data_IF_208965854098
#
_entry.id   IF_208965854098
#
_cell.length_a   1.000
_cell.length_b   1.000
_cell.length_c   1.000
_cell.angle_alpha   90.00
_cell.angle_beta   90.00
_cell.angle_gamma   90.00
#
_symmetry.space_group_name_H-M   'P 1'
#
loop_
_entity.id
_entity.type
_entity.pdbx_description
1 polymer ?
#
# COMPACT_ATOMS: atom_id res chain seq x y z
N UNK A 1 -10.29 -31.30 -7.75
CA UNK A 1 -10.66 -30.33 -8.82
C UNK A 1 -10.51 -29.21 -7.99
N UNK A 2 -9.32 -28.86 -8.01
CA UNK A 2 -9.03 -27.37 -7.16
C UNK A 2 -8.83 -26.40 -7.41
N UNK A 3 -9.83 -25.79 -7.91
CA UNK A 3 -9.98 -24.26 -8.59
C UNK A 3 -9.49 -23.57 -7.60
N UNK A 4 -9.77 -23.59 -6.66
CA UNK A 4 -9.61 -22.43 -5.76
C UNK A 4 -7.91 -22.79 -4.67
N UNK A 5 -7.24 -23.81 -5.60
CA UNK A 5 -5.51 -23.97 -4.92
C UNK A 5 -5.36 -23.30 -6.22
N UNK A 6 -6.04 -23.00 -7.43
CA UNK A 6 -4.99 -21.99 -8.53
C UNK A 6 -4.82 -20.35 -8.54
N UNK A 7 -3.38 -19.78 -8.14
CA UNK A 7 -3.20 -18.47 -8.15
C UNK A 7 -4.11 -18.01 -9.33
N UNK A 8 -4.51 -18.31 -10.45
CA UNK A 8 -5.20 -17.57 -10.90
C UNK A 8 -6.49 -16.88 -10.47
N UNK A 9 -7.32 -17.97 -9.58
CA UNK A 9 -8.91 -17.37 -9.36
C UNK A 9 -8.55 -16.01 -8.27
N UNK A 10 -7.56 -16.32 -7.44
CA UNK A 10 -7.24 -14.39 -6.38
C UNK A 10 -7.28 -14.10 -7.41
N UNK A 11 -6.35 -14.31 -8.48
CA UNK A 11 -5.87 -12.71 -9.47
C UNK A 11 -7.21 -12.39 -10.34
N UNK A 12 -7.61 -13.11 -10.96
CA UNK A 12 -8.56 -12.50 -11.73
C UNK A 12 -10.08 -11.97 -10.20
N UNK A 13 -10.14 -12.88 -9.44
CA UNK A 13 -10.83 -11.84 -8.30
C UNK A 13 -10.39 -10.56 -7.93
N UNK A 14 -9.15 -10.26 -7.81
CA UNK A 14 -8.82 -9.16 -7.84
C UNK A 14 -8.99 -7.66 -8.83
N UNK A 15 -8.33 -8.18 -9.88
CA UNK A 15 -8.92 -7.61 -11.14
C UNK A 15 -10.06 -7.10 -11.51
N UNK A 16 -11.05 -8.09 -11.28
CA UNK A 16 -12.75 -8.44 -11.28
C UNK A 16 -13.00 -7.49 -10.73
N UNK A 17 -13.25 -6.93 -8.90
CA UNK A 17 -13.24 -6.05 -8.09
C UNK A 17 -12.62 -5.13 -7.97
N UNK A 18 -11.35 -4.79 -8.90
CA UNK A 18 -11.07 -3.66 -9.25
C UNK A 18 -11.43 -2.92 -10.04
N UNK A 19 -11.83 -3.29 -11.80
CA UNK A 19 -12.66 -3.27 -12.42
C UNK A 19 -14.23 -2.81 -11.97
N UNK A 20 -14.61 -3.55 -11.12
CA UNK A 20 -16.50 -3.22 -10.26
C UNK A 20 -15.86 -1.71 -9.92
N UNK A 21 -15.15 -1.50 -8.53
CA UNK A 21 -14.73 -0.04 -8.18
C UNK A 21 -14.65 1.02 -9.11
N UNK A 22 -14.01 0.54 -10.34
CA UNK A 22 -13.54 1.77 -10.75
C UNK A 22 -15.28 1.96 -11.63
N UNK A 23 -15.74 1.27 -12.52
CA UNK A 23 -17.23 0.98 -13.03
C UNK A 23 -17.88 2.15 -11.93
N UNK A 24 -17.96 1.60 -10.72
CA UNK A 24 -18.87 1.94 -9.73
C UNK A 24 -18.53 3.91 -9.10
N UNK A 25 -17.35 3.64 -9.35
CA UNK A 25 -16.80 4.78 -9.43
C UNK A 25 -17.00 6.02 -10.00
N UNK A 26 -16.69 5.72 -11.58
CA UNK A 26 -17.49 6.57 -12.22
C UNK A 26 -19.11 6.63 -12.07
N UNK A 27 -19.72 5.64 -12.16
CA UNK A 27 -21.27 5.62 -11.78
C UNK A 27 -22.02 6.59 -10.67
N UNK A 28 -20.84 6.40 -10.05
CA UNK A 28 -21.40 7.94 -9.36
C UNK A 28 -20.57 9.05 -9.00
N UNK A 29 -20.79 9.27 -10.51
CA UNK A 29 -19.75 10.91 -10.98
C UNK A 29 -18.50 11.17 -10.00
N UNK A 30 -17.21 10.39 -10.11
CA UNK A 30 -16.22 10.68 -9.60
C UNK A 30 -16.04 11.41 -8.28
N UNK A 31 -16.52 11.14 -7.12
CA UNK A 31 -16.73 11.44 -5.77
C UNK A 31 -14.94 11.92 -5.63
N UNK A 32 -14.29 13.06 -5.39
CA UNK A 32 -13.31 13.29 -5.06
C UNK A 32 -12.93 12.82 -3.57
N UNK A 33 -13.77 12.62 -2.76
CA UNK A 33 -13.59 12.16 -1.70
C UNK A 33 -13.12 10.55 -1.76
N UNK A 34 -13.64 9.64 -2.59
CA UNK A 34 -13.52 8.35 -2.84
C UNK A 34 -12.95 7.63 -3.72
N UNK A 35 -11.75 7.64 -3.54
CA UNK A 35 -10.95 7.24 -4.72
C UNK A 35 -11.51 5.78 -5.48
N UNK A 36 -11.10 5.28 -6.45
CA UNK A 36 -11.79 3.99 -7.44
C UNK A 36 -11.28 2.96 -6.58
N UNK A 37 -10.04 3.18 -6.43
CA UNK A 37 -8.99 2.04 -5.90
C UNK A 37 -9.76 1.75 -4.23
N UNK A 38 -10.47 2.34 -3.18
CA UNK A 38 -10.79 2.14 -2.10
C UNK A 38 -12.11 1.62 -2.24
N UNK A 39 -13.53 2.10 -3.32
CA UNK A 39 -14.27 0.92 -3.63
C UNK A 39 -13.80 -0.06 -4.00
N UNK A 40 -12.64 -0.33 -5.11
CA UNK A 40 -12.69 -1.83 -5.20
C UNK A 40 -12.15 -2.56 -4.11
N UNK A 41 -11.06 -2.17 -3.26
CA UNK A 41 -11.05 -2.59 -1.94
C UNK A 41 -11.79 -3.12 -0.73
N UNK A 42 -12.66 -2.14 -0.98
CA UNK A 42 -13.61 -2.58 0.14
C UNK A 42 -14.96 -3.67 -0.49
N UNK A 43 -14.66 -3.62 -2.35
CA UNK A 43 -15.55 -4.09 -2.30
C UNK A 43 -14.73 -5.96 -2.56
N UNK A 44 -13.67 -6.05 -2.51
CA UNK A 44 -12.86 -7.18 -2.48
C UNK A 44 -13.15 -7.83 -1.19
N UNK A 45 -12.70 -6.95 -0.34
CA UNK A 45 -12.83 -7.45 1.79
C UNK A 45 -14.07 -7.76 1.27
N UNK A 46 -15.28 -7.11 1.24
CA UNK A 46 -16.34 -7.14 1.57
C UNK A 46 -16.88 -9.57 0.56
N UNK A 47 -16.44 -9.39 -0.65
CA UNK A 47 -16.18 -10.88 -1.46
C UNK A 47 -15.99 -11.62 -0.33
N UNK A 48 -14.30 -11.45 -0.24
CA UNK A 48 -13.16 -12.29 1.12
C UNK A 48 -14.12 -12.94 2.48
N UNK A 49 -14.41 -11.97 2.78
CA UNK A 49 -15.31 -12.05 4.25
C UNK A 49 -16.70 -12.96 3.58
N UNK A 50 -17.48 -12.65 2.53
CA UNK A 50 -19.03 -13.17 2.70
C UNK A 50 -18.21 -15.27 2.16
N UNK A 51 -17.17 -15.09 1.81
CA UNK A 51 -16.24 -16.63 1.25
C UNK A 51 -15.63 -17.38 2.26
N UNK A 52 -15.82 -16.46 3.47
CA UNK A 52 -15.02 -17.58 4.17
C UNK A 52 -13.19 -17.84 4.42
N UNK A 53 -12.67 -16.72 3.44
CA UNK A 53 -11.56 -16.57 3.49
C UNK A 53 -10.39 -16.25 3.95
N UNK A 54 -9.89 -17.00 4.59
CA UNK A 54 -8.31 -16.56 5.49
C UNK A 54 -7.38 -15.64 4.71
N UNK A 55 -7.06 -14.20 4.73
CA UNK A 55 -6.21 -13.65 4.45
C UNK A 55 -4.94 -14.32 3.59
N UNK A 56 -4.05 -14.83 4.32
CA UNK A 56 -3.25 -15.70 4.14
C UNK A 56 -2.95 -16.42 3.16
N UNK A 57 -4.33 -17.20 2.82
CA UNK A 57 -4.64 -18.20 1.26
C UNK A 57 -4.80 -17.14 0.14
N UNK A 58 -5.65 -16.10 0.12
CA UNK A 58 -5.51 -15.14 -0.35
C UNK A 58 -4.46 -14.49 -0.47
N UNK A 59 -3.32 -14.24 -0.09
CA UNK A 59 -2.20 -13.76 -0.22
C UNK A 59 -1.04 -14.53 -1.18
N UNK A 60 -1.09 -15.73 -0.49
CA UNK A 60 -0.49 -16.74 -1.28
C UNK A 60 -0.55 -17.05 -2.65
N UNK A 61 -2.17 -17.20 -2.66
CA UNK A 61 -2.98 -17.29 -4.01
C UNK A 61 -2.47 -16.06 -5.23
N UNK A 62 -2.02 -15.21 -4.41
CA UNK A 62 -1.76 -13.74 -5.46
C UNK A 62 -0.09 -13.53 -5.56
N UNK A 63 0.84 -14.60 -5.91
CA UNK A 63 1.92 -14.75 -5.87
C UNK A 63 2.22 -13.85 -7.18
N UNK A 64 1.18 -13.95 -8.36
CA UNK A 64 1.80 -13.51 -9.55
C UNK A 64 1.36 -11.74 -9.53
N UNK A 65 0.72 -11.68 -8.81
CA UNK A 65 0.28 -10.08 -8.29
C UNK A 65 1.81 -9.29 -7.40
N UNK A 66 1.90 -9.82 -6.54
CA UNK A 66 3.06 -9.83 -5.82
C UNK A 66 4.68 -9.53 -5.61
N UNK A 67 4.58 -10.60 -7.45
CA UNK A 67 5.82 -10.84 -8.18
C UNK A 67 5.53 -9.40 -8.98
N UNK A 68 4.46 -8.73 -9.78
CA UNK A 68 4.18 -7.90 -10.64
C UNK A 68 4.33 -6.05 -9.43
N UNK A 69 4.64 -6.65 -8.78
CA UNK A 69 4.90 -5.60 -7.52
C UNK A 69 6.50 -4.78 -7.49
N UNK A 70 7.03 -5.78 -7.62
CA UNK A 70 8.54 -5.54 -7.82
C UNK A 70 8.82 -5.25 -9.30
N UNK A 71 8.35 -5.91 -10.29
CA UNK A 71 8.65 -5.17 -11.90
C UNK A 71 7.78 -3.51 -11.86
N UNK A 72 6.91 -3.70 -11.36
CA UNK A 72 6.12 -2.01 -10.94
C UNK A 72 7.68 -1.12 -10.58
N UNK A 73 8.03 -1.82 -9.03
CA UNK A 73 8.79 -0.95 -8.94
C UNK A 73 10.27 -0.61 -9.54
N UNK A 74 10.30 -1.39 -10.85
CA UNK A 74 11.48 -0.97 -11.19
C UNK A 74 11.13 0.01 -12.25
N UNK A 75 9.89 -0.53 -13.23
CA UNK A 75 9.15 0.48 -13.96
C UNK A 75 9.30 2.17 -13.61
N UNK A 76 8.44 2.00 -12.62
CA UNK A 76 8.39 2.86 -11.92
C UNK A 76 9.77 4.28 -12.36
N UNK A 77 11.32 3.55 -11.93
CA UNK A 77 12.67 4.08 -11.97
C UNK A 77 12.68 4.40 -13.04
N UNK A 78 12.15 4.14 -14.30
CA UNK A 78 12.23 4.39 -15.56
C UNK A 78 12.20 6.23 -15.89
N UNK A 79 11.09 6.44 -15.84
CA UNK A 79 10.69 8.18 -15.86
C UNK A 79 11.48 8.69 -14.81
N UNK A 80 11.87 8.37 -13.93
CA UNK A 80 12.83 8.91 -12.51
C UNK A 80 13.94 9.14 -13.72
N UNK A 81 14.44 8.11 -14.27
CA UNK A 81 15.89 8.11 -14.96
C UNK A 81 15.72 9.41 -16.10
N UNK A 82 14.50 9.23 -16.63
CA UNK A 82 13.96 10.33 -17.89
C UNK A 82 14.20 11.83 -17.20
N UNK A 83 13.86 12.01 -16.28
CA UNK A 83 13.57 13.21 -15.47
C UNK A 83 15.32 13.68 -14.96
N UNK A 84 16.10 12.52 -14.79
CA UNK A 84 17.46 12.97 -13.87
C UNK A 84 17.93 14.44 -14.14
N UNK A 85 18.10 14.78 -15.36
CA UNK A 85 18.63 16.00 -15.72
C UNK A 85 17.76 17.53 -13.90
N UNK A 86 16.44 16.96 -14.47
CA UNK A 86 15.46 17.60 -14.03
C UNK A 86 15.93 17.94 -12.17
N UNK A 87 15.76 15.95 -12.05
CA UNK A 87 16.27 16.44 -10.46
C UNK A 87 17.40 16.70 -9.76
N UNK A 88 18.78 16.46 -11.05
CA UNK A 88 20.07 17.65 -10.68
C UNK A 88 20.50 18.72 -10.41
N UNK A 89 19.22 19.74 -11.44
CA UNK A 89 18.87 20.87 -10.77
C UNK A 89 18.33 21.51 -9.86
N UNK A 90 17.56 20.60 -9.55
CA UNK A 90 17.17 20.78 -8.26
C UNK A 90 17.53 19.60 -6.77
N UNK A 91 18.33 18.99 -7.05
CA UNK A 91 18.98 18.53 -6.13
C UNK A 91 18.93 18.81 -4.51
N UNK A 92 19.68 19.93 -4.46
CA UNK A 92 19.67 21.13 -3.39
C UNK A 92 18.48 20.55 -2.77
N UNK A 93 17.46 21.76 -3.13
CA UNK A 93 16.05 21.49 -2.37
C UNK A 93 15.40 20.71 -2.20
N UNK A 94 15.35 19.48 -2.84
CA UNK A 94 15.19 18.08 -3.21
C UNK A 94 15.36 17.53 -1.57
N UNK A 95 16.99 17.29 -1.55
CA UNK A 95 17.43 16.49 -0.96
C UNK A 95 16.90 17.58 0.76
N UNK A 96 16.93 18.54 0.54
CA UNK A 96 16.31 19.43 2.21
C UNK A 96 14.75 19.10 2.60
N UNK A 97 14.24 19.21 1.45
CA UNK A 97 12.69 18.59 2.03
C UNK A 97 12.48 17.28 2.26
N UNK A 98 13.16 16.28 1.31
CA UNK A 98 13.42 15.32 1.66
C UNK A 98 13.78 14.91 3.27
N UNK A 99 15.23 15.52 3.91
CA UNK A 99 15.98 15.25 4.85
C UNK A 99 14.73 15.88 6.14
N UNK A 100 14.25 16.90 5.80
CA UNK A 100 13.09 17.39 6.90
C UNK A 100 11.95 17.16 6.81
N UNK A 101 11.34 16.77 5.74
CA UNK A 101 10.40 15.63 5.63
C UNK A 101 10.46 14.82 5.94
N UNK A 102 11.41 13.73 6.17
CA UNK A 102 11.81 12.31 6.74
C UNK A 102 11.92 12.33 8.19
N UNK A 103 12.50 13.68 8.60
CA UNK A 103 12.59 13.33 10.03
C UNK A 103 11.29 13.57 10.92
N UNK A 104 10.88 15.18 10.27
CA UNK A 104 9.48 15.84 10.81
C UNK A 104 8.41 14.74 10.47
N UNK A 105 8.50 13.75 9.77
CA UNK A 105 6.86 12.76 9.97
C UNK A 105 7.16 11.74 10.24
N UNK A 106 8.87 11.04 10.26
CA UNK A 106 9.13 9.52 10.87
C UNK A 106 8.76 10.04 12.85
N UNK A 107 9.36 11.23 12.89
CA UNK A 107 9.41 11.78 14.12
C UNK A 107 8.30 11.94 15.02
N UNK A 108 7.15 12.62 14.18
CA UNK A 108 5.84 13.23 14.64
C UNK A 108 5.17 11.62 14.94
N UNK A 109 5.41 10.79 13.73
CA UNK A 109 4.13 9.45 13.75
C UNK A 109 4.98 8.93 15.31
N UNK A 110 6.23 8.53 14.98
CA UNK A 110 6.68 7.68 16.65
C UNK A 110 6.39 8.05 17.82
N UNK A 111 6.38 9.87 17.68
CA UNK A 111 6.57 10.37 18.97
C UNK A 111 4.92 10.29 19.45
N UNK A 112 3.58 10.16 18.26
CA UNK A 112 2.91 9.97 18.32
C UNK A 112 2.54 8.39 18.93
N UNK A 113 2.74 7.60 18.20
CA UNK A 113 2.64 6.33 18.86
C UNK A 113 3.15 5.51 20.09
N UNK A 114 4.67 6.40 20.33
CA UNK A 114 5.04 6.53 21.78
C UNK A 114 4.19 7.44 22.98
N UNK A 115 3.26 8.12 22.69
CA UNK A 115 2.78 8.90 23.41
C UNK A 115 1.29 8.22 23.76
N UNK A 116 0.68 7.95 22.35
CA UNK A 116 -0.43 6.71 22.89
C UNK A 116 0.20 5.67 23.83
N UNK A 117 1.47 5.06 24.06
CA UNK A 117 1.16 3.90 24.43
C UNK A 117 1.31 2.67 24.10
N UNK A 118 1.41 2.54 22.58
CA UNK A 118 1.61 1.51 21.64
C UNK A 118 2.88 0.62 21.69
N UNK A 119 2.52 -0.94 22.00
CA UNK A 119 3.37 -1.95 21.82
C UNK A 119 4.63 -1.58 21.63
N UNK A 120 5.59 -2.45 21.79
CA UNK A 120 7.25 -1.94 20.86
C UNK A 120 6.77 -2.88 19.30
N UNK A 121 5.98 -3.70 18.97
CA UNK A 121 5.80 -4.44 17.61
C UNK A 121 4.81 -3.76 17.35
N UNK A 122 4.15 -2.66 17.57
CA UNK A 122 2.74 -2.21 17.24
C UNK A 122 3.59 -0.42 16.94
N UNK A 123 4.53 -0.41 17.43
CA UNK A 123 5.73 1.03 16.80
C UNK A 123 6.65 0.42 15.98
N UNK A 124 7.06 -0.53 15.79
CA UNK A 124 7.53 -1.21 14.58
C UNK A 124 6.68 -1.19 13.14
N UNK A 125 5.52 -1.47 13.62
CA UNK A 125 4.71 -2.00 12.16
C UNK A 125 4.32 -0.54 11.69
N UNK A 126 4.24 0.78 12.93
CA UNK A 126 3.85 2.22 12.50
C UNK A 126 5.05 2.90 11.64
N UNK A 127 6.45 2.83 12.37
CA UNK A 127 7.59 2.99 11.67
C UNK A 127 7.48 2.95 10.14
N UNK A 128 7.03 2.04 9.77
CA UNK A 128 6.36 1.58 8.01
C UNK A 128 5.40 1.77 7.49
N UNK A 129 4.81 2.86 8.20
CA UNK A 129 3.48 3.74 7.62
C UNK A 129 3.81 4.33 6.15
N UNK A 130 4.79 4.95 6.05
CA UNK A 130 5.07 6.12 5.13
C UNK A 130 5.68 5.89 3.94
N UNK A 131 6.26 4.44 3.94
CA UNK A 131 6.87 3.18 2.57
C UNK A 131 5.97 3.06 2.02
N UNK A 132 5.99 3.05 0.48
CA UNK A 132 5.08 2.39 -0.45
C UNK A 132 5.10 0.46 0.08
N UNK A 133 3.77 0.09 -0.14
CA UNK A 133 3.68 -0.93 0.39
C UNK A 133 4.96 -2.13 0.17
N UNK A 134 5.12 -2.47 -1.19
CA UNK A 134 6.04 -4.17 -1.45
C UNK A 134 7.18 -3.47 -0.39
N UNK A 135 7.89 -2.22 -0.27
CA UNK A 135 9.04 -1.28 0.36
C UNK A 135 8.41 -1.77 1.62
N UNK A 136 7.52 -0.99 2.31
CA UNK A 136 6.86 -1.24 4.07
C UNK A 136 7.53 -2.94 4.48
N UNK A 137 6.58 -3.91 3.75
CA UNK A 137 6.64 -4.92 3.80
C UNK A 137 8.09 -5.87 3.81
N UNK A 138 8.70 -5.46 3.02
CA UNK A 138 10.18 -6.21 2.87
C UNK A 138 11.02 -5.54 4.51
N UNK A 139 10.40 -4.24 4.74
CA UNK A 139 11.32 -3.73 5.41
C UNK A 139 10.98 -4.22 7.28
N UNK A 140 9.27 -4.27 7.14
CA UNK A 140 8.80 -4.95 8.69
C UNK A 140 9.08 -6.54 8.81
N UNK A 141 9.20 -7.08 7.50
CA UNK A 141 9.89 -8.24 8.16
C UNK A 141 11.52 -8.60 8.68
N UNK A 142 12.40 -7.68 8.17
CA UNK A 142 13.50 -7.51 8.63
C UNK A 142 13.99 -6.67 10.17
N UNK A 143 12.62 -6.36 10.43
CA UNK A 143 12.66 -5.25 12.08
C UNK A 143 11.75 -6.28 12.65
N UNK A 144 11.38 -7.36 12.40
CA UNK A 144 10.40 -8.26 12.73
C UNK A 144 9.26 -8.00 13.20
N UNK A 145 8.62 -6.77 12.90
CA UNK A 145 7.02 -6.35 12.92
C UNK A 145 6.19 -7.16 12.53
N UNK A 146 4.48 -7.37 12.87
CA UNK A 146 3.79 -7.78 12.10
C UNK A 146 3.28 -7.33 10.81
N UNK A 147 3.30 -8.58 9.93
CA UNK A 147 3.31 -8.23 8.68
C UNK A 147 2.18 -7.13 7.83
N UNK A 148 0.87 -8.31 8.91
CA UNK A 148 -0.38 -7.78 8.97
C UNK A 148 -1.12 -6.20 9.35
N UNK A 149 0.04 -5.63 10.47
CA UNK A 149 -0.68 -4.82 11.07
C UNK A 149 0.26 -3.32 10.23
N UNK A 150 1.41 -4.05 9.52
CA UNK A 150 1.88 -3.00 8.64
C UNK A 150 1.21 -3.12 7.21
N UNK A 151 0.62 -3.62 7.07
CA UNK A 151 0.02 -3.62 5.73
C UNK A 151 -1.46 -2.95 5.93
N UNK A 152 -2.07 -3.13 7.08
CA UNK A 152 -3.53 -1.98 7.22
C UNK A 152 -2.66 -0.90 7.64
N UNK A 153 -1.33 -0.62 8.01
CA UNK A 153 -1.42 0.55 8.45
C UNK A 153 -1.29 1.40 7.15
N UNK A 154 -0.40 1.10 6.39
CA UNK A 154 0.03 1.58 5.03
C UNK A 154 -1.05 1.59 4.09
N UNK A 155 -1.66 0.67 4.22
CA UNK A 155 -2.88 0.88 3.61
C UNK A 155 -4.06 1.84 4.38
N UNK A 156 -4.16 2.06 5.34
CA UNK A 156 -5.00 3.51 5.61
C UNK A 156 -4.61 4.67 5.35
N UNK A 157 -3.05 4.71 5.71
CA UNK A 157 -2.28 6.10 5.58
C UNK A 157 -2.14 6.06 3.86
N UNK A 158 -1.80 5.50 3.35
CA UNK A 158 -2.01 5.68 2.25
C UNK A 158 -3.45 6.02 1.23
N UNK A 159 -4.43 5.37 1.84
CA UNK A 159 -5.98 5.86 1.51
C UNK A 159 -6.27 7.31 2.05
N UNK A 160 -6.27 7.61 3.31
CA UNK A 160 -6.24 9.01 3.76
C UNK A 160 -5.62 10.20 2.77
N UNK A 161 -4.09 9.59 2.39
CA UNK A 161 -3.25 10.61 1.71
C UNK A 161 -3.83 10.56 0.37
N UNK A 162 -4.69 10.00 -0.41
CA UNK A 162 -5.22 9.68 -1.49
C UNK A 162 -6.79 10.62 -1.48
N UNK A 163 -7.01 11.00 -0.31
CA UNK A 163 -8.60 10.98 0.11
C UNK A 163 -8.30 12.81 0.07
N UNK A 164 -7.19 13.62 1.12
CA UNK A 164 -6.88 14.35 1.01
C UNK A 164 -5.96 15.21 -0.03
N UNK A 165 -5.31 14.98 -0.83
CA UNK A 165 -4.75 15.11 -1.96
C UNK A 165 -6.01 15.67 -2.74
#
# INVERSE_FOLDING_TARGET
MDLLSTPLVWMTLTLTAYEAGFWLHKKLKEPVLVPPFFISLVLLIAVLLLADVNYQQYFVGNAFIHFLLGTSTVALAVPLYQSLPRLKAAAMPLLLVLLLGSVLGAGLALGLAHFLGLSHSSVLAFATRAVTTPMALGIAEKIHAPLALASAIVIVSGLMGAMLA
#
